data_IF_364527793333
#
_entry.id   IF_364527793333
#
_cell.length_a   1.000
_cell.length_b   1.000
_cell.length_c   1.000
_cell.angle_alpha   90.00
_cell.angle_beta   90.00
_cell.angle_gamma   90.00
#
_symmetry.space_group_name_H-M   'P 1'
#
loop_
_entity.id
_entity.type
_entity.pdbx_description
1 polymer ?
#
# COMPACT_ATOMS: atom_id res chain seq x y z
N UNK A 1 6.54 -4.92 -19.51
CA UNK A 1 6.30 -5.25 -18.17
C UNK A 1 6.39 -4.19 -17.44
N UNK A 2 5.78 -3.72 -17.25
CA UNK A 2 6.09 -2.04 -16.10
C UNK A 2 6.43 -2.84 -14.49
N UNK A 3 7.75 -2.86 -14.28
CA UNK A 3 8.15 -3.61 -12.90
C UNK A 3 7.82 -2.06 -12.15
N UNK A 4 7.11 -2.32 -10.86
CA UNK A 4 6.71 -1.67 -9.85
C UNK A 4 7.15 -2.09 -8.64
N UNK A 5 8.22 -2.27 -8.69
CA UNK A 5 9.48 -2.87 -7.47
C UNK A 5 10.19 -1.90 -7.15
N UNK A 6 10.20 -1.26 -5.96
CA UNK A 6 11.57 -0.29 -5.88
C UNK A 6 12.76 -0.44 -6.05
N UNK A 7 12.69 -0.05 -7.64
CA UNK A 7 14.10 -0.04 -8.18
C UNK A 7 14.03 1.03 -8.63
N UNK A 8 13.78 1.99 -7.43
CA UNK A 8 14.04 3.91 -7.92
C UNK A 8 15.52 3.83 -7.17
N UNK A 9 16.63 4.63 -7.50
CA UNK A 9 17.45 5.05 -6.81
C UNK A 9 17.26 5.37 -5.54
N UNK A 10 16.31 5.95 -5.13
CA UNK A 10 15.78 5.99 -3.72
C UNK A 10 15.14 4.84 -2.86
N UNK A 11 15.30 3.97 -3.36
CA UNK A 11 13.96 2.85 -2.84
C UNK A 11 14.48 2.48 -1.47
N UNK A 12 15.81 2.74 -0.76
CA UNK A 12 16.12 2.20 0.51
C UNK A 12 15.18 3.32 1.18
N UNK A 13 15.53 4.92 0.96
CA UNK A 13 14.98 6.17 1.47
C UNK A 13 13.87 5.87 1.41
N UNK A 14 12.89 5.34 0.35
CA UNK A 14 11.66 5.09 0.31
C UNK A 14 10.84 4.19 1.58
N UNK A 15 11.71 3.06 1.64
CA UNK A 15 10.96 1.89 2.66
C UNK A 15 11.42 2.20 4.33
N UNK A 16 12.45 3.36 4.18
CA UNK A 16 12.80 4.10 5.39
C UNK A 16 11.75 5.09 5.80
N UNK A 17 11.02 5.89 5.07
CA UNK A 17 9.86 6.64 4.89
C UNK A 17 8.72 6.35 5.08
N UNK A 18 8.56 4.92 4.29
CA UNK A 18 7.18 4.27 4.78
C UNK A 18 7.08 3.67 5.62
N UNK A 19 8.54 2.74 6.80
CA UNK A 19 8.42 2.04 8.23
C UNK A 19 8.35 3.42 9.75
N UNK A 20 8.71 4.57 8.64
CA UNK A 20 8.68 5.67 9.69
C UNK A 20 7.01 6.14 9.66
N UNK A 21 6.30 5.95 8.53
CA UNK A 21 4.67 6.46 8.41
C UNK A 21 4.18 5.38 8.79
N UNK A 22 4.77 3.81 8.44
CA UNK A 22 3.17 2.83 8.86
C UNK A 22 3.71 2.03 9.25
N UNK A 23 4.49 1.80 10.15
CA UNK A 23 5.28 0.86 10.81
C UNK A 23 5.68 -0.22 10.24
N UNK A 24 5.80 -0.28 8.51
CA UNK A 24 5.74 -1.18 8.03
C UNK A 24 7.12 -0.85 6.80
N UNK A 25 8.37 -1.43 6.72
CA UNK A 25 9.02 -1.84 5.94
C UNK A 25 8.91 -2.59 4.47
N UNK A 26 8.26 -3.39 4.75
CA UNK A 26 8.08 -4.46 3.62
C UNK A 26 6.93 -4.24 2.26
N UNK A 27 7.43 -4.69 1.56
CA UNK A 27 6.46 -4.25 0.26
C UNK A 27 5.83 -5.24 -0.30
N UNK A 28 4.20 -5.17 -0.73
CA UNK A 28 3.65 -4.21 -0.86
C UNK A 28 3.31 -3.25 0.20
N UNK A 29 3.62 -1.70 0.39
CA UNK A 29 2.45 -0.91 1.33
C UNK A 29 0.95 -0.33 0.70
N UNK A 30 0.05 -0.49 1.09
CA UNK A 30 -1.02 -0.51 0.01
C UNK A 30 -1.64 0.87 1.55
N UNK A 31 -2.38 1.63 0.40
CA UNK A 31 -3.35 2.68 0.72
C UNK A 31 -4.41 2.62 0.15
N UNK A 32 -5.37 2.98 0.75
CA UNK A 32 -6.54 3.26 -0.04
C UNK A 32 -7.26 4.65 0.39
N UNK A 33 -7.44 5.88 0.03
CA UNK A 33 -8.29 7.04 0.10
C UNK A 33 -7.08 7.66 1.57
N UNK A 34 -5.69 7.92 0.96
CA UNK A 34 -4.83 8.45 2.02
C UNK A 34 -4.48 7.52 3.53
N UNK A 35 -5.14 6.17 3.92
CA UNK A 35 -5.36 5.62 4.66
C UNK A 35 -4.26 4.31 4.53
N UNK A 36 -3.41 4.21 5.73
CA UNK A 36 -2.83 2.89 5.19
C UNK A 36 -3.31 1.93 5.48
N UNK A 37 -3.50 0.47 4.81
CA UNK A 37 -4.08 -0.89 4.72
C UNK A 37 -2.89 -2.03 5.34
N UNK A 38 -2.10 -1.66 4.94
CA UNK A 38 -0.78 -2.63 5.69
C UNK A 38 -0.27 -3.29 4.10
N UNK A 39 -0.38 -4.63 4.34
CA UNK A 39 0.54 -5.26 2.82
C UNK A 39 -0.56 -6.27 2.25
N UNK A 40 -0.43 -7.50 1.42
CA UNK A 40 -1.22 -8.12 0.57
C UNK A 40 -2.42 -9.01 2.00
N UNK A 41 -1.67 -9.81 2.81
CA UNK A 41 -2.03 -10.19 4.01
C UNK A 41 -3.15 -9.42 4.50
N UNK A 42 -3.21 -8.25 4.80
CA UNK A 42 -4.13 -7.49 4.94
C UNK A 42 -5.23 -7.22 4.25
N UNK A 43 -4.58 -6.71 2.75
CA UNK A 43 -6.06 -6.23 1.68
C UNK A 43 -6.39 -7.80 1.49
N UNK A 44 -6.11 -8.72 1.63
CA UNK A 44 -6.75 -9.84 1.42
C UNK A 44 -8.07 -10.07 2.61
N UNK A 45 -7.89 -10.00 4.02
CA UNK A 45 -8.30 -9.93 5.04
C UNK A 45 -9.58 -8.88 4.51
N UNK A 46 -9.30 -7.68 3.87
CA UNK A 46 -10.64 -6.69 4.11
C UNK A 46 -11.42 -6.79 2.36
N UNK A 47 -11.23 -7.78 2.08
CA UNK A 47 -12.15 -8.62 1.03
C UNK A 47 -13.23 -8.34 0.57
N UNK A 48 -13.87 -8.65 1.41
CA UNK A 48 -15.26 -8.11 1.99
C UNK A 48 -15.77 -6.87 2.10
N UNK A 49 -14.91 -6.06 2.23
CA UNK A 49 -15.25 -4.47 2.52
C UNK A 49 -14.36 -3.67 1.13
N UNK A 50 -13.31 -4.31 0.56
CA UNK A 50 -12.45 -3.64 -0.61
C UNK A 50 -13.63 -3.60 -1.27
N UNK A 51 -14.60 -3.46 -2.06
CA UNK A 51 -15.65 -2.47 -3.12
C UNK A 51 -15.69 -1.21 -2.05
N UNK A 52 -16.72 -1.48 -0.97
CA UNK A 52 -16.77 -0.49 -0.20
C UNK A 52 -16.03 0.82 -0.19
N UNK A 53 -14.89 0.78 0.17
CA UNK A 53 -13.59 1.34 0.45
C UNK A 53 -12.99 1.89 -0.99
N UNK A 54 -13.29 1.27 -2.00
CA UNK A 54 -12.57 1.73 -3.32
C UNK A 54 -13.77 2.60 -3.48
N UNK A 55 -15.07 2.43 -3.78
CA UNK A 55 -16.22 3.49 -4.15
C UNK A 55 -16.11 5.04 -3.13
N UNK A 56 -16.14 4.32 -2.49
CA UNK A 56 -15.18 5.50 -0.85
C UNK A 56 -14.12 7.03 -1.28
N UNK A 57 -13.34 6.01 -1.71
CA UNK A 57 -12.15 6.40 -2.43
C UNK A 57 -12.50 7.04 -3.89
N UNK A 58 -13.99 7.34 -4.89
CA UNK A 58 -14.29 7.59 -5.97
C UNK A 58 -13.28 6.91 -7.46
N UNK A 59 -12.64 5.29 -6.97
CA UNK A 59 -12.16 4.61 -7.73
C UNK A 59 -12.84 3.19 -8.49
N UNK A 60 -14.31 3.37 -8.38
CA UNK A 60 -14.97 2.53 -9.09
C UNK A 60 -16.31 3.21 -9.54
#
# INVERSE_FOLDING_TARGET
MLRLTLDIDDGPAIQDALQEITNQRTVPNIFINHQHIGGNSDLVAKAGQLSTLLKEAGAL
#
